data_IF_410290809404
#
_entry.id   IF_410290809404
#
_cell.length_a   1.000
_cell.length_b   1.000
_cell.length_c   1.000
_cell.angle_alpha   90.00
_cell.angle_beta   90.00
_cell.angle_gamma   90.00
#
_symmetry.space_group_name_H-M   'P 1'
#
loop_
_entity.id
_entity.type
_entity.pdbx_description
1 polymer ?
#
# COMPACT_ATOMS: atom_id res chain seq x y z
N UNK A 1 9.15 1.69 3.04
CA UNK A 1 7.89 1.19 1.93
C UNK A 1 7.98 2.30 1.20
N UNK A 2 8.03 1.40 0.02
CA UNK A 2 7.80 2.24 -1.49
C UNK A 2 6.86 1.64 -2.44
N UNK A 3 6.04 3.21 -3.06
CA UNK A 3 4.81 2.54 -3.91
C UNK A 3 5.37 2.81 -5.41
N UNK A 4 5.20 1.97 -5.85
CA UNK A 4 4.82 2.23 -7.58
C UNK A 4 3.86 1.72 -8.39
N UNK A 5 3.17 2.35 -9.41
CA UNK A 5 3.05 1.83 -10.30
C UNK A 5 3.03 0.82 -11.66
N UNK A 6 3.09 -0.08 -10.91
CA UNK A 6 3.43 -1.43 -12.34
C UNK A 6 2.56 -2.39 -13.15
N UNK A 7 2.32 -2.65 -14.19
CA UNK A 7 1.73 -2.75 -14.91
C UNK A 7 2.14 -4.65 -14.94
N UNK A 8 2.56 -5.20 -14.59
CA UNK A 8 3.42 -6.36 -14.06
C UNK A 8 3.04 -7.11 -12.61
N UNK A 9 2.69 -7.73 -12.88
CA UNK A 9 2.13 -8.97 -11.33
C UNK A 9 3.24 -9.81 -11.57
N UNK A 10 4.01 -10.18 -10.60
CA UNK A 10 4.79 -11.51 -10.48
C UNK A 10 3.61 -12.39 -9.73
N UNK A 11 4.14 -13.94 -9.99
CA UNK A 11 3.54 -15.03 -9.61
C UNK A 11 2.99 -15.12 -8.16
N UNK A 12 4.30 -14.18 -7.53
CA UNK A 12 4.06 -14.52 -5.70
C UNK A 12 3.75 -13.22 -5.15
N UNK A 13 2.86 -12.36 -5.97
CA UNK A 13 2.23 -11.04 -5.20
C UNK A 13 0.80 -11.69 -5.23
N UNK A 14 0.37 -11.11 -3.85
CA UNK A 14 -0.85 -10.97 -3.17
C UNK A 14 -1.17 -9.87 -4.04
N UNK A 15 -3.14 -10.07 -4.74
CA UNK A 15 -3.39 -8.78 -5.23
C UNK A 15 -4.67 -9.03 -4.56
N UNK A 16 -5.09 -7.65 -3.73
CA UNK A 16 -6.05 -7.04 -3.14
C UNK A 16 -6.51 -5.81 -4.00
N UNK A 17 -8.26 -6.11 -4.33
CA UNK A 17 -9.17 -4.90 -5.28
C UNK A 17 -9.51 -4.71 -4.21
N UNK A 18 -10.02 -2.89 -4.28
CA UNK A 18 -10.16 -2.34 -3.79
C UNK A 18 -11.22 -1.34 -4.64
N UNK A 19 -11.86 -0.34 -4.53
CA UNK A 19 -13.10 0.25 -5.36
C UNK A 19 -12.25 0.99 -6.33
N UNK A 20 -12.28 0.53 -7.39
CA UNK A 20 -11.26 1.02 -9.12
C UNK A 20 -9.75 0.83 -8.80
N UNK A 21 -9.12 0.70 -7.82
CA UNK A 21 -7.71 0.42 -7.76
C UNK A 21 -7.77 -1.45 -7.51
N UNK A 22 -6.33 -1.64 -8.13
CA UNK A 22 -6.22 -3.38 -7.56
C UNK A 22 -4.68 -2.94 -7.04
N UNK A 23 -3.99 -3.29 -5.72
CA UNK A 23 -3.29 -2.81 -5.02
C UNK A 23 -2.46 -5.21 -4.90
N UNK A 24 -0.91 -4.49 -5.28
CA UNK A 24 -0.26 -5.22 -5.35
C UNK A 24 0.83 -5.58 -4.28
N UNK A 25 0.68 -7.22 -3.26
CA UNK A 25 2.23 -6.61 -2.64
C UNK A 25 2.64 -8.18 -2.58
N UNK A 26 4.30 -8.25 -1.97
CA UNK A 26 4.68 -9.65 -2.05
C UNK A 26 4.44 -10.12 -0.33
N UNK A 27 4.64 -11.36 -0.89
CA UNK A 27 3.77 -12.22 0.33
C UNK A 27 4.36 -11.77 1.67
N UNK A 28 6.07 -12.00 1.40
CA UNK A 28 6.96 -11.20 2.45
C UNK A 28 6.63 -9.88 3.20
N UNK A 29 5.59 -8.97 2.73
CA UNK A 29 5.04 -7.70 3.46
C UNK A 29 4.26 -7.94 4.25
N UNK A 30 3.26 -9.49 3.97
CA UNK A 30 1.79 -9.63 4.34
C UNK A 30 1.86 -8.94 5.99
N UNK A 31 2.95 -9.56 6.74
CA UNK A 31 2.91 -9.34 8.03
C UNK A 31 2.82 -7.77 8.29
N UNK A 32 3.32 -6.66 7.57
CA UNK A 32 3.65 -5.68 7.49
C UNK A 32 1.84 -4.45 6.84
N UNK A 33 2.09 -5.27 6.14
CA UNK A 33 0.62 -4.66 5.15
C UNK A 33 -0.81 -4.55 5.51
N UNK A 34 -1.14 -6.15 6.47
CA UNK A 34 -1.96 -6.94 6.61
C UNK A 34 -3.00 -5.78 7.60
N UNK A 35 -4.11 -4.83 7.47
CA UNK A 35 -4.54 -4.14 8.15
C UNK A 35 -4.18 -2.36 7.93
N UNK A 36 -3.53 -2.66 7.10
CA UNK A 36 -2.57 -1.25 6.84
C UNK A 36 -3.97 -0.37 6.03
N UNK A 37 -3.69 0.77 6.05
CA UNK A 37 -5.07 2.10 5.33
C UNK A 37 -3.21 2.68 4.52
N UNK A 38 -4.43 3.13 3.52
CA UNK A 38 -4.10 3.74 2.31
C UNK A 38 -4.87 4.90 1.89
N UNK A 39 -4.46 6.04 2.43
CA UNK A 39 -5.01 7.44 2.13
C UNK A 39 -4.26 8.37 1.28
N UNK A 40 -5.13 8.76 0.54
CA UNK A 40 -4.99 9.82 -0.33
C UNK A 40 -4.68 11.65 -0.17
N UNK A 41 -4.08 12.22 0.19
CA UNK A 41 -4.13 13.95 0.46
C UNK A 41 -3.72 14.75 -0.67
N UNK A 42 -4.48 15.59 -1.28
CA UNK A 42 -3.94 16.55 -2.42
C UNK A 42 -3.84 18.05 -1.44
N UNK A 43 -3.53 18.02 -0.21
CA UNK A 43 -3.15 19.45 0.58
C UNK A 43 -2.02 19.81 -0.52
N UNK A 44 -1.80 20.94 -0.40
CA UNK A 44 -1.01 21.71 -0.91
C UNK A 44 0.44 21.61 -1.02
N UNK A 45 0.64 21.65 0.82
CA UNK A 45 1.98 21.14 1.45
C UNK A 45 2.19 19.98 1.38
N UNK A 46 1.76 18.80 1.21
CA UNK A 46 1.67 17.54 1.23
C UNK A 46 0.53 16.60 0.02
N UNK A 47 0.79 16.41 -1.48
CA UNK A 47 0.04 15.94 -1.96
C UNK A 47 0.78 14.69 -2.39
N UNK A 48 0.06 13.56 -1.91
CA UNK A 48 0.54 11.75 -2.42
C UNK A 48 -0.18 10.85 -1.36
N UNK A 49 0.14 9.86 -1.76
CA UNK A 49 -0.60 8.52 -0.60
C UNK A 49 0.48 8.74 0.34
N UNK A 50 -0.22 8.12 1.40
CA UNK A 50 0.01 7.65 2.81
C UNK A 50 -0.62 6.31 3.26
N UNK A 51 0.52 5.71 3.48
CA UNK A 51 0.41 4.38 4.16
C UNK A 51 0.52 4.36 5.46
N UNK A 52 -0.83 4.28 6.60
CA UNK A 52 -0.61 3.62 8.08
C UNK A 52 -1.05 1.65 7.83
N UNK A 53 0.28 1.72 8.93
CA UNK A 53 -0.15 0.47 9.10
C UNK A 53 -0.06 0.14 10.82
N UNK A 54 -1.47 -0.57 11.06
CA UNK A 54 -1.73 -0.71 12.43
C UNK A 54 -0.89 -1.28 13.44
N UNK A 55 0.44 -1.95 12.65
CA UNK A 55 1.67 -2.52 12.99
C UNK A 55 2.58 -1.27 13.15
N UNK A 56 2.89 -0.32 12.48
CA UNK A 56 3.59 0.98 12.73
C UNK A 56 3.33 1.80 14.09
N UNK A 57 4.01 1.15 14.98
CA UNK A 57 4.28 1.97 16.47
C UNK A 57 5.07 2.91 16.27
N UNK A 58 4.67 4.02 16.76
CA UNK A 58 5.05 5.42 16.81
C UNK A 58 6.42 4.71 18.05
N UNK A 59 7.55 4.62 17.80
CA UNK A 59 8.75 5.36 18.58
C UNK A 59 8.59 6.35 19.62
#
# INVERSE_FOLDING_TARGET
MQLALDELKNNDDILVKIEGMSIVYNLDLETYVNGSVIDYSNNWFSPGFTISSPNSSSC
#
